data_IF_200335006807
#
_entry.id   IF_200335006807
#
_cell.length_a   1.000
_cell.length_b   1.000
_cell.length_c   1.000
_cell.angle_alpha   90.00
_cell.angle_beta   90.00
_cell.angle_gamma   90.00
#
_symmetry.space_group_name_H-M   'P 1'
#
loop_
_entity.id
_entity.type
_entity.pdbx_description
1 polymer ?
#
# COMPACT_ATOMS: atom_id res chain seq x y z
N UNK A 1 -1.42 10.17 -35.79
CA UNK A 1 -2.97 10.82 -35.94
C UNK A 1 -3.42 11.49 -34.54
N UNK A 2 -3.66 13.04 -34.67
CA UNK A 2 -3.93 13.36 -32.97
C UNK A 2 -5.71 13.74 -32.74
N UNK A 3 -5.85 12.82 -31.70
CA UNK A 3 -7.66 12.62 -31.40
C UNK A 3 -7.38 13.52 -30.36
N UNK A 4 -7.16 14.83 -29.79
CA UNK A 4 -7.17 15.27 -28.88
C UNK A 4 -8.49 16.21 -28.61
N UNK A 5 -9.55 15.76 -28.97
CA UNK A 5 -10.58 16.68 -29.44
C UNK A 5 -11.95 15.70 -28.65
N UNK A 6 -12.49 15.97 -27.35
CA UNK A 6 -13.60 15.42 -26.32
C UNK A 6 -13.16 14.24 -26.03
N UNK A 7 -12.14 13.77 -25.59
CA UNK A 7 -11.98 12.38 -24.34
C UNK A 7 -11.87 12.95 -23.18
N UNK A 8 -12.48 12.55 -22.58
CA UNK A 8 -12.79 12.89 -20.56
C UNK A 8 -11.33 12.33 -20.08
N UNK A 9 -10.98 12.46 -19.57
CA UNK A 9 -9.38 12.01 -18.28
C UNK A 9 -9.76 10.87 -18.77
N UNK A 10 -10.96 9.90 -17.97
CA UNK A 10 -10.98 8.46 -17.82
C UNK A 10 -11.04 8.20 -19.19
N UNK A 11 -11.36 8.57 -20.49
CA UNK A 11 -11.47 8.00 -22.26
C UNK A 11 -9.79 8.43 -22.12
N UNK A 12 -9.07 9.75 -21.95
CA UNK A 12 -7.54 9.25 -22.57
C UNK A 12 -6.86 8.34 -21.64
N UNK A 13 -7.03 8.40 -20.17
CA UNK A 13 -6.63 7.05 -19.33
C UNK A 13 -7.11 6.14 -20.11
N UNK A 14 -8.08 5.51 -20.05
CA UNK A 14 -8.35 3.98 -20.72
C UNK A 14 -7.93 3.73 -22.41
N UNK A 15 -7.47 4.48 -23.31
CA UNK A 15 -7.06 4.96 -24.14
C UNK A 15 -5.31 4.59 -23.91
N UNK A 16 -5.00 5.61 -23.20
CA UNK A 16 -3.37 5.16 -22.97
C UNK A 16 -2.65 4.23 -22.51
N UNK A 17 -3.69 3.31 -21.76
CA UNK A 17 -3.69 1.49 -21.46
C UNK A 17 -4.25 0.62 -22.28
N UNK A 18 -4.77 0.89 -22.96
CA UNK A 18 -5.36 0.26 -24.10
C UNK A 18 -6.52 -0.89 -23.63
N UNK A 19 -7.26 -0.19 -22.85
CA UNK A 19 -8.45 -0.49 -22.35
C UNK A 19 -9.65 -0.24 -23.42
N UNK A 20 -9.93 -0.85 -24.23
CA UNK A 20 -11.66 -1.02 -24.84
C UNK A 20 -12.17 -1.75 -24.16
N UNK A 21 -13.20 0.24 -23.64
CA UNK A 21 -14.14 -0.25 -22.38
C UNK A 21 -14.15 0.60 -21.24
N UNK A 22 -15.02 1.77 -20.47
CA UNK A 22 -14.67 2.44 -19.49
C UNK A 22 -14.54 1.65 -18.51
N UNK A 23 -13.26 2.30 -18.13
CA UNK A 23 -13.20 1.31 -16.45
C UNK A 23 -14.11 1.01 -15.31
N UNK A 24 -15.60 0.78 -15.85
CA UNK A 24 -16.80 0.90 -15.16
C UNK A 24 -16.77 -0.92 -14.75
N UNK A 25 -15.86 -1.87 -14.86
CA UNK A 25 -15.76 -3.01 -14.47
C UNK A 25 -14.24 -3.69 -14.38
N UNK A 26 -15.03 -4.20 -12.83
CA UNK A 26 -13.63 -4.30 -11.68
C UNK A 26 -12.25 -5.10 -12.34
N UNK A 27 -12.78 -5.79 -13.08
CA UNK A 27 -10.93 -6.62 -13.74
C UNK A 27 -10.14 -5.36 -14.83
N UNK A 28 -10.69 -4.40 -15.38
CA UNK A 28 -10.15 -3.58 -15.86
C UNK A 28 -9.29 -2.86 -15.49
N UNK A 29 -10.00 -2.01 -14.02
CA UNK A 29 -8.99 -1.16 -13.35
C UNK A 29 -7.69 -2.05 -12.70
N UNK A 30 -7.75 -3.14 -12.20
CA UNK A 30 -6.48 -4.01 -11.99
C UNK A 30 -5.48 -3.94 -13.14
N UNK A 31 -6.20 -4.15 -14.04
CA UNK A 31 -5.36 -4.51 -15.88
C UNK A 31 -4.28 -3.57 -15.63
N UNK A 32 -5.27 -1.91 -15.53
CA UNK A 32 -4.21 -0.69 -15.49
C UNK A 32 -3.57 -0.35 -14.23
N UNK A 33 -3.61 -0.99 -12.97
CA UNK A 33 -3.02 -0.78 -11.82
C UNK A 33 -1.63 -1.61 -12.23
N UNK A 34 -1.59 -3.31 -12.68
CA UNK A 34 -0.70 -4.15 -12.98
C UNK A 34 0.46 -3.22 -13.92
N UNK A 35 -0.65 -2.75 -15.10
CA UNK A 35 0.29 -1.94 -16.16
C UNK A 35 1.00 -0.56 -15.98
N UNK A 36 0.45 0.30 -15.02
CA UNK A 36 1.35 1.13 -14.36
C UNK A 36 2.46 1.11 -13.95
N UNK A 37 2.61 0.07 -12.69
CA UNK A 37 3.83 -0.68 -12.09
C UNK A 37 4.73 -1.43 -13.23
N UNK A 38 3.93 -2.01 -14.17
CA UNK A 38 5.26 -2.42 -15.15
C UNK A 38 5.90 -1.15 -16.16
N UNK A 39 4.92 -0.25 -15.99
CA UNK A 39 5.44 0.96 -17.07
C UNK A 39 6.50 2.00 -16.40
N UNK A 40 6.46 2.03 -14.76
CA UNK A 40 6.74 2.55 -13.88
C UNK A 40 6.64 4.31 -13.81
N UNK A 41 5.11 3.81 -14.14
CA UNK A 41 4.21 5.40 -14.69
C UNK A 41 3.57 5.57 -13.71
N UNK A 42 4.42 6.98 -12.55
CA UNK A 42 4.20 7.61 -11.55
C UNK A 42 2.47 8.19 -11.27
N UNK A 43 2.58 9.19 -12.22
CA UNK A 43 1.21 9.42 -12.58
C UNK A 43 -0.20 8.81 -12.93
N UNK A 44 0.39 7.78 -13.49
CA UNK A 44 -0.53 6.82 -14.12
C UNK A 44 -1.18 5.69 -12.49
N UNK A 45 -0.16 5.23 -12.25
CA UNK A 45 -0.13 4.70 -11.01
C UNK A 45 -0.78 5.40 -9.70
N UNK A 46 -0.63 6.77 -9.58
CA UNK A 46 -1.56 7.25 -8.99
C UNK A 46 -2.90 7.23 -9.20
N UNK A 47 -2.87 7.27 -10.56
CA UNK A 47 -4.43 7.39 -11.09
C UNK A 47 -5.26 6.12 -10.37
N UNK A 48 -4.18 4.58 -10.81
CA UNK A 48 -5.14 3.47 -10.91
C UNK A 48 -5.17 2.95 -9.90
N UNK A 49 -4.41 3.75 -8.88
CA UNK A 49 -4.26 3.26 -7.43
C UNK A 49 -5.72 4.13 -6.45
N UNK A 50 -6.12 5.22 -7.08
CA UNK A 50 -7.49 6.18 -6.25
C UNK A 50 -8.66 5.46 -6.91
N UNK A 51 -8.43 5.09 -7.74
CA UNK A 51 -9.62 4.34 -8.26
C UNK A 51 -10.03 3.19 -8.01
N UNK A 52 -8.75 1.93 -7.47
CA UNK A 52 -9.06 0.85 -6.91
C UNK A 52 -9.27 1.56 -5.46
N UNK A 53 -8.93 1.94 -4.90
CA UNK A 53 -9.85 1.71 -3.56
C UNK A 53 -11.45 1.68 -2.93
N UNK A 54 -11.70 1.98 -3.78
CA UNK A 54 -13.35 1.91 -3.24
C UNK A 54 -13.56 0.20 -3.31
N UNK A 55 -12.88 -0.71 -4.40
CA UNK A 55 -12.81 -1.60 -5.09
C UNK A 55 -13.28 -3.10 -4.65
N UNK A 56 -12.70 -3.04 -3.16
CA UNK A 56 -11.83 -4.03 -2.17
C UNK A 56 -11.92 -5.65 -2.80
N UNK A 57 -10.67 -5.83 -3.06
CA UNK A 57 -10.22 -7.65 -2.82
C UNK A 57 -10.93 -8.28 -4.31
N UNK A 58 -9.05 -7.76 -5.62
CA UNK A 58 -9.23 -8.78 -6.23
C UNK A 58 -7.49 -9.55 -6.10
N UNK A 59 -7.69 -11.10 -6.70
CA UNK A 59 -6.35 -11.94 -6.87
C UNK A 59 -5.25 -10.95 -7.46
N UNK A 60 -4.08 -11.35 -6.80
CA UNK A 60 -2.88 -10.56 -7.00
C UNK A 60 -2.52 -8.59 -6.64
N UNK A 61 -3.90 -8.29 -6.09
CA UNK A 61 -3.30 -7.35 -5.36
C UNK A 61 -2.44 -6.74 -4.42
N UNK A 62 -2.38 -7.58 -3.37
CA UNK A 62 -1.69 -7.69 -2.16
C UNK A 62 -0.55 -7.55 -2.31
N UNK A 63 0.26 -8.67 -3.53
CA UNK A 63 1.45 -8.97 -3.92
C UNK A 63 1.73 -7.38 -4.80
N UNK A 64 1.17 -7.34 -5.37
CA UNK A 64 1.15 -5.70 -6.17
C UNK A 64 1.26 -4.78 -5.51
N UNK A 65 0.77 -4.35 -4.52
CA UNK A 65 0.96 -3.34 -3.70
C UNK A 65 2.55 -3.92 -2.45
N UNK A 66 2.64 -5.11 -2.06
CA UNK A 66 3.77 -5.27 -1.32
C UNK A 66 5.19 -4.78 -2.25
N UNK A 67 5.05 -5.11 -3.88
CA UNK A 67 6.25 -5.08 -4.48
C UNK A 67 6.43 -3.53 -4.66
N UNK A 68 5.20 -2.97 -5.12
CA UNK A 68 5.28 -1.34 -5.11
C UNK A 68 5.69 -0.53 -3.93
N UNK A 69 5.40 -0.80 -2.95
CA UNK A 69 5.99 -0.02 -1.47
C UNK A 69 7.45 -0.27 -1.51
N UNK A 70 7.59 -1.10 -1.86
CA UNK A 70 9.24 -0.92 -1.45
C UNK A 70 9.51 -0.11 -3.01
N UNK A 71 9.49 0.49 -4.11
CA UNK A 71 10.09 1.03 -5.59
C UNK A 71 9.91 2.06 -4.96
N UNK A 72 10.70 2.70 -5.69
CA UNK A 72 11.06 4.05 -5.67
C UNK A 72 11.23 5.30 -6.66
N UNK A 73 10.26 4.60 -7.70
CA UNK A 73 9.87 5.43 -9.15
C UNK A 73 8.31 6.30 -8.83
N UNK A 74 7.54 6.08 -7.72
CA UNK A 74 6.82 6.59 -7.05
C UNK A 74 6.46 7.13 -5.90
N UNK A 75 5.76 8.35 -5.57
CA UNK A 75 5.69 8.95 -4.28
C UNK A 75 4.32 8.52 -3.24
N UNK A 76 3.94 7.33 -3.63
CA UNK A 76 2.58 6.98 -3.16
C UNK A 76 2.30 5.88 -1.79
N UNK A 77 4.13 5.50 -1.27
CA UNK A 77 4.08 4.83 -0.50
C UNK A 77 3.02 4.64 0.96
N UNK A 78 3.00 6.12 1.11
CA UNK A 78 2.15 6.24 2.90
C UNK A 78 0.36 5.92 2.03
N UNK A 79 -0.10 6.08 1.15
CA UNK A 79 -1.49 5.38 0.18
C UNK A 79 -1.14 3.62 -0.03
N UNK A 80 -0.10 3.81 -0.29
CA UNK A 80 0.11 2.03 -0.23
C UNK A 80 0.19 1.04 1.21
N UNK A 81 0.26 2.13 1.68
CA UNK A 81 0.85 1.40 3.44
C UNK A 81 -0.42 1.21 4.35
N UNK A 82 -1.34 2.34 3.65
CA UNK A 82 -2.99 2.31 4.19
C UNK A 82 -3.77 1.61 3.56
N UNK A 83 -3.37 0.98 1.92
CA UNK A 83 -4.33 0.09 1.53
C UNK A 83 -3.92 -1.47 1.60
N UNK A 84 -2.56 -1.74 2.26
CA UNK A 84 -2.11 -3.44 2.65
C UNK A 84 -2.75 -3.06 4.47
N UNK A 85 -2.92 -1.75 4.78
CA UNK A 85 -3.58 -2.31 5.96
C UNK A 85 -5.36 -2.63 5.65
N UNK A 86 -5.74 -2.09 5.23
CA UNK A 86 -7.23 -1.91 4.88
C UNK A 86 -7.59 -3.70 4.23
N UNK A 87 -6.48 -3.81 3.03
CA UNK A 87 -6.86 -5.82 3.31
C UNK A 87 -6.05 -6.39 3.60
N UNK A 88 -5.44 -5.83 4.84
CA UNK A 88 -4.91 -7.13 5.71
C UNK A 88 -3.96 -7.89 4.93
N UNK A 89 -2.75 -7.12 3.71
CA UNK A 89 -2.05 -7.87 2.93
C UNK A 89 -0.89 -8.80 3.86
N UNK A 90 -1.09 -9.94 4.45
CA UNK A 90 -0.05 -11.16 4.95
C UNK A 90 0.70 -11.08 4.36
N UNK A 91 1.27 -11.07 2.91
CA UNK A 91 2.12 -10.79 2.02
C UNK A 91 3.08 -10.00 1.90
N UNK A 92 2.72 -9.02 2.54
CA UNK A 92 3.23 -7.61 2.65
C UNK A 92 4.22 -7.40 3.57
N UNK A 93 4.45 -8.35 4.62
CA UNK A 93 5.00 -8.39 6.22
C UNK A 93 6.32 -7.81 6.15
N UNK A 94 6.78 -8.36 4.72
CA UNK A 94 8.51 -8.09 4.86
C UNK A 94 8.58 -6.32 4.19
N UNK A 95 7.94 -6.60 3.15
CA UNK A 95 7.63 -4.94 2.89
C UNK A 95 7.40 -3.49 3.72
N UNK A 96 6.58 -4.07 4.28
CA UNK A 96 6.27 -3.11 5.00
C UNK A 96 7.20 -2.92 6.45
N UNK A 97 7.89 -4.15 6.83
CA UNK A 97 9.06 -3.72 8.01
C UNK A 97 9.75 -2.92 7.16
N UNK A 98 10.51 -3.55 5.30
CA UNK A 98 11.61 -2.50 5.08
C UNK A 98 11.36 -1.37 4.94
N UNK A 99 10.21 -0.82 5.05
CA UNK A 99 9.83 0.25 4.89
C UNK A 99 9.62 1.14 5.99
N UNK A 100 9.01 0.57 7.44
CA UNK A 100 9.01 0.83 8.62
C UNK A 100 10.52 1.38 8.91
N UNK A 101 11.72 0.74 8.23
CA UNK A 101 13.10 0.71 8.36
C UNK A 101 13.27 1.75 8.17
N UNK A 102 13.27 2.07 6.68
CA UNK A 102 13.74 3.16 5.54
C UNK A 102 12.88 4.01 5.03
N UNK A 103 13.41 5.66 5.21
CA UNK A 103 12.45 6.82 4.95
C UNK A 103 13.04 6.68 3.40
N UNK A 104 12.32 6.30 2.08
CA UNK A 104 12.34 7.45 0.94
C UNK A 104 12.72 8.46 1.46
N UNK A 105 14.53 9.30 0.29
CA UNK A 105 14.41 10.20 0.38
C UNK A 105 13.74 11.69 -0.03
N UNK A 106 12.45 11.93 -0.91
CA UNK A 106 11.71 12.12 -0.38
C UNK A 106 10.90 12.73 0.70
N UNK A 107 10.76 11.93 1.40
CA UNK A 107 10.17 12.17 2.99
C UNK A 107 11.42 12.53 3.98
N UNK A 108 12.06 12.91 3.39
CA UNK A 108 13.57 12.91 4.96
C UNK A 108 13.18 13.89 5.62
N UNK A 109 12.36 15.27 5.08
CA UNK A 109 11.31 16.15 5.55
C UNK A 109 10.27 15.59 6.37
N UNK A 110 9.93 14.45 6.30
CA UNK A 110 8.82 14.50 7.37
C UNK A 110 9.44 14.01 8.54
N UNK A 111 9.28 15.19 9.54
CA UNK A 111 9.91 14.38 11.27
C UNK A 111 8.71 13.99 11.58
N UNK A 112 7.60 13.61 11.10
CA UNK A 112 6.27 12.63 11.68
C UNK A 112 6.82 11.01 11.82
N UNK A 113 7.27 11.33 10.98
CA UNK A 113 7.66 9.56 10.26
C UNK A 113 6.48 8.89 9.72
N UNK A 114 5.46 9.66 8.78
CA UNK A 114 4.08 8.88 8.76
C UNK A 114 4.22 8.05 7.90
N UNK A 115 4.83 7.90 7.17
CA UNK A 115 5.25 6.05 6.44
C UNK A 115 5.17 4.99 7.43
N UNK A 116 6.66 5.32 8.28
CA UNK A 116 7.19 4.35 9.17
C UNK A 116 5.71 3.70 10.10
N UNK A 117 4.72 4.91 10.27
CA UNK A 117 3.55 5.33 11.55
C UNK A 117 2.61 4.19 10.91
N UNK A 118 2.31 4.46 9.87
CA UNK A 118 1.39 3.35 9.05
C UNK A 118 1.75 1.81 8.78
N UNK A 119 3.24 1.93 7.68
CA UNK A 119 3.11 0.78 8.28
C UNK A 119 3.15 -0.56 9.68
N UNK A 120 4.11 0.46 10.68
CA UNK A 120 3.56 -0.44 11.77
C UNK A 120 2.18 -0.78 12.06
N UNK A 121 1.16 0.00 11.84
CA UNK A 121 -0.24 -0.02 11.70
C UNK A 121 -0.48 -1.01 10.70
N UNK A 122 -0.07 -1.20 9.70
CA UNK A 122 -0.64 -1.90 8.84
C UNK A 122 -0.05 -3.67 9.54
N UNK A 123 0.84 -3.31 9.51
CA UNK A 123 1.68 -5.02 10.80
C UNK A 123 0.50 -5.38 11.38
N UNK A 124 -0.23 -4.78 12.73
CA UNK A 124 -0.66 -4.78 13.52
C UNK A 124 -1.96 -5.13 13.28
N UNK A 125 -2.35 -4.64 12.12
CA UNK A 125 -4.32 -5.00 11.90
C UNK A 125 -3.66 -5.91 10.56
N UNK A 126 -2.72 -6.33 10.46
CA UNK A 126 -2.60 -7.99 9.58
C UNK A 126 -2.57 -9.23 10.45
N UNK A 127 -1.83 -8.78 11.86
CA UNK A 127 -2.40 -9.51 12.85
C UNK A 127 -1.56 -10.85 12.64
N UNK A 128 -0.94 -11.14 12.07
CA UNK A 128 -0.45 -12.46 11.77
C UNK A 128 0.77 -12.48 12.53
N UNK A 129 1.47 -13.72 13.07
CA UNK A 129 2.64 -14.56 13.67
C UNK A 129 3.67 -13.30 13.07
N UNK A 130 3.95 -13.69 11.76
CA UNK A 130 5.11 -12.79 11.29
C UNK A 130 4.89 -11.47 11.78
N UNK A 131 3.72 -10.93 11.12
CA UNK A 131 3.50 -9.52 11.62
C UNK A 131 4.20 -8.64 12.82
N UNK A 132 3.55 -9.62 13.56
CA UNK A 132 4.19 -9.80 15.90
C UNK A 132 5.69 -9.37 15.10
N UNK A 133 6.53 -10.75 14.87
CA UNK A 133 7.55 -10.74 14.80
C UNK A 133 8.60 -9.52 14.10
N UNK A 134 7.84 -9.11 12.93
CA UNK A 134 8.44 -7.70 12.48
C UNK A 134 7.97 -6.67 13.15
N UNK A 135 7.15 -6.33 14.55
CA UNK A 135 6.80 -5.45 14.90
C UNK A 135 8.42 -5.29 16.27
N UNK A 136 8.62 -6.74 16.78
CA UNK A 136 9.71 -6.84 17.67
C UNK A 136 10.74 -6.60 16.80
N UNK A 137 10.98 -6.38 15.90
CA UNK A 137 12.34 -6.21 15.28
C UNK A 137 12.10 -4.63 14.59
N UNK A 138 10.84 -4.05 14.95
CA UNK A 138 11.22 -2.66 14.68
C UNK A 138 11.27 -2.17 15.93
N UNK A 139 10.78 -2.58 17.08
CA UNK A 139 10.56 -2.40 18.45
C UNK A 139 12.26 -2.48 18.89
N UNK A 140 13.36 -2.26 18.36
CA UNK A 140 15.16 -2.79 18.27
C UNK A 140 15.45 -1.85 17.52
N UNK A 141 14.43 -0.57 16.60
CA UNK A 141 15.33 -0.54 15.40
C UNK A 141 16.19 0.97 16.33
N UNK A 142 17.44 1.37 15.82
CA UNK A 142 18.08 2.48 16.04
C UNK A 142 17.17 3.75 15.70
N UNK A 143 16.48 3.67 14.82
CA UNK A 143 15.21 5.03 14.82
C UNK A 143 13.90 5.39 16.18
N UNK A 144 14.35 5.75 17.27
CA UNK A 144 13.46 5.74 18.43
C UNK A 144 12.08 6.24 17.88
N UNK A 145 11.85 6.60 16.86
CA UNK A 145 10.78 7.52 16.53
C UNK A 145 9.90 5.84 16.02
N UNK A 146 10.37 5.30 15.24
CA UNK A 146 9.84 3.82 14.63
C UNK A 146 10.05 2.85 15.58
N UNK A 147 10.71 2.72 16.74
CA UNK A 147 10.83 1.69 18.05
C UNK A 147 9.48 2.31 18.84
N UNK A 148 9.16 3.53 18.91
CA UNK A 148 7.86 3.79 19.59
C UNK A 148 6.74 3.56 18.60
N UNK A 149 6.36 3.47 17.78
CA UNK A 149 5.55 3.18 16.58
C UNK A 149 5.40 1.56 17.25
N UNK A 150 6.59 1.28 16.77
CA UNK A 150 6.46 -0.67 17.03
C UNK A 150 5.74 -1.15 18.44
N UNK A 151 6.69 -0.49 19.09
CA UNK A 151 6.67 -0.34 20.83
C UNK A 151 5.14 -0.64 20.71
N UNK A 152 4.61 0.47 20.71
CA UNK A 152 2.83 1.02 21.51
C UNK A 152 2.06 -0.30 20.36
N UNK A 153 2.07 -0.49 19.22
CA UNK A 153 1.46 -1.54 18.81
C UNK A 153 1.93 -2.98 19.22
N UNK A 154 3.08 -3.30 20.10
CA UNK A 154 2.89 -4.68 20.58
C UNK A 154 2.04 -4.14 22.31
N UNK A 155 2.66 -3.43 22.42
CA UNK A 155 1.89 -2.96 24.23
C UNK A 155 0.15 -3.20 24.11
N UNK A 156 -0.61 -2.98 22.97
CA UNK A 156 -1.83 -3.08 22.48
C UNK A 156 -2.00 -4.28 21.77
N UNK A 157 -1.32 -4.97 21.50
CA UNK A 157 -1.55 -6.10 20.53
C UNK A 157 -3.15 -6.90 20.96
N UNK A 158 -2.99 -7.24 22.28
CA UNK A 158 -4.35 -7.78 22.71
C UNK A 158 -5.48 -6.96 22.71
N UNK A 159 -5.44 -5.56 22.68
CA UNK A 159 -6.26 -4.37 23.00
C UNK A 159 -7.10 -4.34 21.41
N UNK A 160 -6.01 -4.34 20.11
CA UNK A 160 -6.35 -4.37 19.21
C UNK A 160 -7.10 -5.33 18.35
N UNK A 161 -7.09 -6.61 19.10
CA UNK A 161 -7.83 -7.72 18.15
C UNK A 161 -8.30 -7.44 17.56
N UNK A 162 -9.69 -6.73 17.85
CA UNK A 162 -11.04 -6.32 16.64
C UNK A 162 -10.69 -5.83 15.09
N UNK A 163 -9.21 -5.46 14.92
CA UNK A 163 -8.98 -5.25 14.44
C UNK A 163 -8.25 -5.82 12.86
N UNK A 164 -7.69 -6.75 13.69
CA UNK A 164 -6.66 -7.72 12.90
C UNK A 164 -7.44 -8.93 11.95
N UNK A 165 -6.73 -9.29 11.15
CA UNK A 165 -7.61 -10.17 9.58
C UNK A 165 -7.63 -11.26 10.11
N UNK A 166 -7.26 -11.99 11.38
CA UNK A 166 -7.42 -13.30 11.49
C UNK A 166 -8.54 -13.56 12.57
N UNK A 167 -9.21 -12.23 13.17
CA UNK A 167 -10.41 -12.31 13.90
C UNK A 167 -11.51 -12.79 13.38
N UNK A 168 -11.96 -14.21 12.67
CA UNK A 168 -12.86 -15.03 13.07
C UNK A 168 -13.21 -15.54 14.39
N UNK A 169 -14.18 -15.00 15.41
CA UNK A 169 -14.20 -15.84 16.13
C UNK A 169 -15.46 -16.90 16.18
N UNK A 170 -14.35 -17.96 16.19
CA UNK A 170 -15.31 -19.33 16.37
C UNK A 170 -16.19 -19.63 17.70
#
# INVERSE_FOLDING_TARGET
MLRDEGMSAIEMFNWRYGVNGMASDKKGTFGILQKTVEQKDPDGFEEALRACFPMQHWDGVCELLAEALVADWHFRHEDIALAIQDLKCACAVEALEQRAASNPDYLEWDENHALARKCTWALADIGSDAAKQALERLSNSDILVVRGFAQKRIDNWHLEISRKGGCSFE
#
